data_IF_287461415960
#
_entry.id   IF_287461415960
#
_cell.length_a   1.000
_cell.length_b   1.000
_cell.length_c   1.000
_cell.angle_alpha   90.00
_cell.angle_beta   90.00
_cell.angle_gamma   90.00
#
_symmetry.space_group_name_H-M   'P 1'
#
loop_
_entity.id
_entity.type
_entity.pdbx_description
1 polymer ?
#
# COMPACT_ATOMS: atom_id res chain seq x y z
N UNK A 1 12.03 -81.39 -51.11
CA UNK A 1 12.10 -82.40 -50.99
C UNK A 1 12.72 -82.50 -49.50
N UNK A 2 12.08 -82.40 -48.09
CA UNK A 2 10.79 -83.34 -47.57
C UNK A 2 10.39 -82.30 -47.30
N UNK A 3 8.75 -82.48 -46.91
CA UNK A 3 7.52 -82.09 -46.46
C UNK A 3 6.89 -83.49 -45.92
N UNK A 4 6.17 -83.03 -44.36
CA UNK A 4 5.03 -83.85 -44.07
C UNK A 4 4.99 -83.20 -42.65
N UNK A 5 3.75 -83.58 -41.30
CA UNK A 5 2.96 -82.78 -41.46
C UNK A 5 2.72 -82.11 -40.12
N UNK A 6 2.18 -80.80 -39.77
CA UNK A 6 1.59 -80.40 -38.11
C UNK A 6 0.13 -81.42 -37.82
N UNK A 7 -0.11 -81.66 -36.85
CA UNK A 7 -1.27 -82.29 -36.44
C UNK A 7 -1.72 -81.43 -35.52
N UNK A 8 -3.34 -80.78 -35.66
CA UNK A 8 -3.94 -80.00 -34.67
C UNK A 8 -4.69 -80.81 -33.28
N UNK A 9 -4.43 -80.30 -32.41
CA UNK A 9 -4.66 -80.55 -31.50
C UNK A 9 -5.40 -79.71 -29.83
N UNK A 10 -6.71 -79.55 -30.21
CA UNK A 10 -8.05 -79.00 -29.44
C UNK A 10 -7.22 -77.92 -27.91
N UNK A 11 -8.06 -77.03 -28.27
CA UNK A 11 -7.91 -76.27 -27.54
C UNK A 11 -8.90 -76.04 -26.32
N UNK A 12 -8.70 -76.93 -25.37
CA UNK A 12 -9.45 -76.71 -23.56
C UNK A 12 -8.65 -75.69 -22.43
N UNK A 13 -9.18 -74.91 -22.23
CA UNK A 13 -9.39 -74.54 -20.75
C UNK A 13 -7.53 -73.58 -20.04
N UNK A 14 -7.93 -72.09 -20.51
CA UNK A 14 -6.57 -71.32 -20.73
C UNK A 14 -7.36 -70.08 -19.47
N UNK A 15 -8.30 -70.60 -19.09
CA UNK A 15 -8.94 -69.37 -17.85
C UNK A 15 -8.82 -69.37 -16.50
N UNK A 16 -8.21 -71.03 -15.64
CA UNK A 16 -7.89 -71.45 -14.73
C UNK A 16 -6.85 -71.54 -14.42
N UNK A 17 -5.81 -71.59 -15.31
CA UNK A 17 -4.07 -71.53 -14.90
C UNK A 17 -4.02 -70.07 -14.85
N UNK A 18 -4.32 -69.58 -15.49
CA UNK A 18 -3.91 -67.65 -15.49
C UNK A 18 -4.31 -67.02 -14.09
N UNK A 19 -5.59 -67.17 -13.41
CA UNK A 19 -5.83 -67.44 -11.95
C UNK A 19 -4.66 -67.50 -10.87
N UNK A 20 -4.31 -68.42 -11.29
CA UNK A 20 -3.55 -69.41 -10.12
C UNK A 20 -2.12 -68.86 -10.13
N UNK A 21 -1.77 -68.82 -11.39
CA UNK A 21 -0.51 -67.93 -11.59
C UNK A 21 -0.62 -66.69 -11.24
N UNK A 22 -1.29 -65.57 -11.24
CA UNK A 22 -0.90 -64.40 -10.54
C UNK A 22 -1.61 -64.27 -9.57
N UNK A 23 -2.27 -64.93 -8.00
CA UNK A 23 -2.06 -65.11 -7.06
C UNK A 23 -0.86 -65.35 -6.56
N UNK A 24 -0.24 -66.47 -7.12
CA UNK A 24 0.92 -66.47 -6.49
C UNK A 24 2.50 -65.70 -6.52
N UNK A 25 2.10 -64.86 -8.13
CA UNK A 25 3.01 -64.07 -8.02
C UNK A 25 2.83 -62.82 -6.73
N UNK A 26 1.33 -62.56 -6.69
CA UNK A 26 0.82 -61.83 -5.82
C UNK A 26 1.45 -61.95 -4.08
N UNK A 27 1.55 -63.44 -3.95
CA UNK A 27 2.26 -63.55 -2.46
C UNK A 27 3.87 -63.75 -2.69
N UNK A 28 4.37 -64.28 -3.49
CA UNK A 28 5.66 -63.66 -3.79
C UNK A 28 6.11 -61.99 -3.57
N UNK A 29 5.38 -61.47 -4.43
CA UNK A 29 5.54 -59.59 -4.18
C UNK A 29 5.54 -59.75 -2.50
N UNK A 30 4.37 -60.12 -2.12
CA UNK A 30 4.19 -59.70 -0.62
C UNK A 30 5.10 -59.96 0.24
N UNK A 31 5.68 -61.30 -0.12
CA UNK A 31 6.83 -62.22 0.87
C UNK A 31 7.97 -61.17 0.75
N UNK A 32 8.57 -60.94 -0.63
CA UNK A 32 9.45 -60.16 -1.47
C UNK A 32 9.57 -58.56 -0.28
N UNK A 33 8.35 -58.16 -0.52
CA UNK A 33 8.23 -56.68 0.50
C UNK A 33 8.08 -56.98 1.89
N UNK A 34 8.10 -58.17 2.49
CA UNK A 34 8.20 -58.25 3.74
C UNK A 34 9.41 -58.12 3.90
N UNK A 35 10.06 -59.18 2.85
CA UNK A 35 11.40 -59.36 3.18
C UNK A 35 12.62 -58.13 3.19
N UNK A 36 12.14 -56.96 2.42
CA UNK A 36 12.54 -55.69 1.87
C UNK A 36 12.00 -54.73 3.01
N UNK A 37 11.05 -54.54 4.19
CA UNK A 37 10.95 -54.13 5.07
C UNK A 37 11.67 -54.73 6.96
N UNK A 38 11.35 -55.76 6.53
CA UNK A 38 12.61 -56.77 7.53
C UNK A 38 13.81 -56.21 7.22
N UNK A 39 14.29 -56.13 6.37
CA UNK A 39 15.97 -55.56 5.57
C UNK A 39 16.40 -53.83 6.42
N UNK A 40 15.04 -53.19 6.04
CA UNK A 40 15.34 -51.98 6.22
C UNK A 40 15.23 -51.51 7.93
N UNK A 41 14.69 -52.32 8.68
CA UNK A 41 14.45 -52.01 10.16
C UNK A 41 15.81 -52.35 10.38
N UNK A 42 16.12 -53.47 10.40
CA UNK A 42 17.87 -54.19 10.87
C UNK A 42 18.80 -53.30 10.23
N UNK A 43 18.53 -52.85 9.23
CA UNK A 43 19.93 -51.77 8.63
C UNK A 43 19.93 -50.35 9.23
N UNK A 44 19.54 -50.26 10.06
CA UNK A 44 19.64 -48.80 11.33
C UNK A 44 20.38 -49.07 11.84
N UNK A 45 21.97 -49.57 11.66
CA UNK A 45 23.10 -49.82 12.18
C UNK A 45 23.16 -48.67 13.04
N UNK A 46 23.38 -48.76 14.54
CA UNK A 46 23.56 -47.57 15.57
C UNK A 46 24.94 -47.48 15.57
N UNK A 47 25.36 -46.28 15.34
CA UNK A 47 26.46 -45.52 14.90
C UNK A 47 27.09 -45.60 16.14
N UNK A 48 28.29 -46.79 16.64
CA UNK A 48 28.98 -46.66 17.82
C UNK A 48 29.45 -45.71 17.75
N UNK A 49 29.69 -44.96 18.45
CA UNK A 49 30.62 -43.65 18.88
C UNK A 49 31.64 -44.08 19.55
N UNK A 50 33.14 -44.39 18.45
CA UNK A 50 34.09 -44.71 19.53
C UNK A 50 34.07 -43.28 20.44
N UNK A 51 34.66 -43.83 21.33
CA UNK A 51 35.13 -43.43 22.73
C UNK A 51 36.45 -43.49 23.07
N UNK A 52 37.38 -43.05 22.18
CA UNK A 52 38.77 -43.25 22.76
C UNK A 52 38.77 -41.93 23.79
N UNK A 53 39.43 -42.24 24.75
CA UNK A 53 39.71 -41.56 26.01
C UNK A 53 41.01 -40.05 25.23
N UNK A 54 41.62 -40.35 24.11
CA UNK A 54 42.77 -40.13 23.87
C UNK A 54 42.19 -39.01 22.79
N UNK A 55 41.78 -39.53 21.82
CA UNK A 55 41.05 -38.68 20.90
C UNK A 55 40.44 -37.49 22.20
N UNK A 56 39.16 -38.06 23.03
CA UNK A 56 38.36 -37.29 23.74
C UNK A 56 39.19 -36.11 24.65
N UNK A 57 39.89 -36.50 25.33
CA UNK A 57 41.10 -35.34 25.93
C UNK A 57 41.34 -34.42 24.72
N UNK A 58 41.96 -35.07 23.70
CA UNK A 58 42.54 -33.57 22.44
C UNK A 58 41.41 -32.95 22.14
N UNK A 59 40.00 -33.32 22.03
CA UNK A 59 39.10 -32.29 21.64
C UNK A 59 39.10 -31.67 23.17
N UNK A 60 38.62 -31.97 24.11
CA UNK A 60 38.78 -31.40 25.88
C UNK A 60 39.80 -30.16 25.59
N UNK A 61 41.17 -29.81 24.75
CA UNK A 61 41.88 -29.19 25.02
C UNK A 61 41.85 -28.54 23.68
N UNK A 62 41.02 -28.57 22.48
CA UNK A 62 40.69 -28.16 21.59
C UNK A 62 39.39 -26.89 21.89
N UNK A 63 38.41 -27.18 22.97
CA UNK A 63 36.69 -26.62 22.85
C UNK A 63 36.98 -25.84 23.96
N UNK A 64 36.44 -26.50 25.35
CA UNK A 64 36.36 -25.78 26.29
C UNK A 64 36.79 -26.51 27.74
N UNK A 65 36.61 -27.70 27.80
CA UNK A 65 36.70 -28.52 29.09
C UNK A 65 37.74 -28.66 30.09
N UNK A 66 38.99 -28.79 29.59
CA UNK A 66 40.00 -28.80 30.53
C UNK A 66 41.53 -28.63 29.29
N UNK A 67 42.28 -27.75 29.87
CA UNK A 67 43.65 -27.86 29.36
C UNK A 67 44.37 -28.54 30.48
N UNK A 68 45.28 -29.61 29.99
CA UNK A 68 46.28 -30.08 30.90
C UNK A 68 45.65 -32.03 30.94
N UNK A 69 44.58 -32.61 30.03
CA UNK A 69 44.25 -33.82 29.89
C UNK A 69 45.69 -34.31 28.76
N UNK A 70 46.71 -34.61 29.08
CA UNK A 70 47.89 -35.00 28.40
C UNK A 70 48.26 -36.69 28.36
N UNK A 71 46.87 -37.68 27.30
CA UNK A 71 46.88 -38.80 27.46
C UNK A 71 47.87 -39.27 26.27
N UNK A 72 48.49 -40.76 26.53
CA UNK A 72 48.09 -41.28 27.51
C UNK A 72 48.71 -41.25 28.61
N UNK A 73 48.50 -41.55 29.72
CA UNK A 73 49.49 -40.76 30.85
C UNK A 73 50.86 -41.33 30.91
N UNK A 74 51.92 -40.14 31.57
CA UNK A 74 52.87 -40.78 31.99
C UNK A 74 52.98 -41.84 32.80
N UNK A 75 54.24 -43.34 32.42
CA UNK A 75 54.26 -44.07 33.88
C UNK A 75 56.37 -43.81 34.01
N UNK A 76 56.30 -43.34 35.11
CA UNK A 76 58.35 -43.53 35.30
C UNK A 76 58.77 -44.81 36.43
N UNK A 77 59.78 -45.03 36.38
CA UNK A 77 60.47 -46.31 36.65
C UNK A 77 61.90 -45.53 37.51
N UNK A 78 62.28 -45.32 38.26
CA UNK A 78 63.39 -44.70 38.87
C UNK A 78 63.77 -43.67 38.10
N UNK A 79 62.38 -43.08 37.34
CA UNK A 79 62.97 -41.52 36.49
C UNK A 79 63.18 -41.56 35.53
N UNK A 80 62.66 -42.85 34.84
CA UNK A 80 63.04 -43.13 33.45
C UNK A 80 61.13 -43.62 32.56
N UNK A 81 61.00 -42.61 32.00
CA UNK A 81 59.83 -42.70 31.00
C UNK A 81 59.27 -44.78 30.55
N UNK A 82 58.51 -44.47 31.25
CA UNK A 82 58.65 -46.66 31.25
C UNK A 82 57.27 -46.47 29.76
N UNK A 83 56.09 -45.75 29.54
CA UNK A 83 55.14 -44.97 28.99
C UNK A 83 56.01 -44.72 27.14
N UNK A 84 56.20 -45.91 26.40
CA UNK A 84 56.94 -45.65 25.00
C UNK A 84 55.70 -44.61 24.14
N UNK A 85 54.50 -44.68 24.29
CA UNK A 85 53.45 -43.78 23.53
C UNK A 85 53.51 -42.40 24.27
N UNK A 86 53.35 -42.25 25.17
CA UNK A 86 53.71 -40.71 26.19
C UNK A 86 55.08 -40.50 25.91
N UNK A 87 56.01 -40.81 25.39
CA UNK A 87 57.33 -40.60 24.96
C UNK A 87 57.18 -40.07 23.98
N UNK A 88 57.05 -40.91 22.84
CA UNK A 88 56.94 -40.45 21.29
C UNK A 88 56.10 -38.84 21.21
N UNK A 89 54.55 -39.11 21.85
CA UNK A 89 54.18 -37.86 21.75
C UNK A 89 53.92 -36.66 22.49
N UNK A 90 54.31 -36.70 23.56
CA UNK A 90 54.37 -35.75 25.13
C UNK A 90 55.45 -35.73 25.39
N UNK A 91 56.11 -36.81 25.49
CA UNK A 91 57.36 -36.90 26.50
C UNK A 91 59.04 -36.38 25.98
N UNK A 92 59.58 -37.18 26.58
CA UNK A 92 61.37 -36.38 26.06
C UNK A 92 61.37 -36.82 24.71
N UNK A 93 60.97 -38.01 24.08
CA UNK A 93 60.97 -37.89 22.40
C UNK A 93 59.97 -37.00 21.52
N UNK A 94 59.29 -36.42 22.17
CA UNK A 94 58.37 -35.93 21.72
C UNK A 94 58.60 -34.45 20.44
N UNK A 95 58.43 -34.56 19.16
CA UNK A 95 58.81 -33.75 18.71
C UNK A 95 58.71 -31.79 19.19
N UNK A 96 59.38 -31.32 18.92
CA UNK A 96 59.59 -29.77 19.50
C UNK A 96 58.24 -29.14 19.84
N UNK A 97 57.57 -29.24 18.73
CA UNK A 97 55.65 -28.63 18.29
C UNK A 97 54.90 -29.35 19.33
N UNK A 98 55.29 -30.13 20.12
CA UNK A 98 54.14 -31.14 21.11
C UNK A 98 54.50 -30.69 22.38
N UNK A 99 55.73 -30.54 22.70
CA UNK A 99 56.42 -30.35 23.71
C UNK A 99 56.08 -28.67 24.03
N UNK A 100 56.10 -27.71 22.93
CA UNK A 100 56.15 -26.25 23.30
C UNK A 100 54.17 -26.40 23.45
N UNK A 101 53.18 -27.04 22.86
CA UNK A 101 52.13 -27.20 22.56
C UNK A 101 51.52 -27.86 24.18
N UNK A 102 52.27 -29.04 24.99
CA UNK A 102 51.80 -29.31 26.14
C UNK A 102 52.51 -28.00 27.38
N UNK A 103 53.77 -27.73 27.44
CA UNK A 103 54.29 -26.63 28.34
C UNK A 103 53.62 -25.05 27.94
N UNK A 104 53.47 -24.94 26.85
CA UNK A 104 52.71 -23.47 26.81
C UNK A 104 51.19 -23.20 26.88
N UNK A 105 50.95 -22.50 26.77
CA UNK A 105 49.53 -21.37 27.55
C UNK A 105 48.25 -22.40 27.28
N UNK A 106 47.42 -22.28 28.14
CA UNK A 106 45.96 -22.76 27.26
C UNK A 106 45.74 -21.42 26.73
N UNK A 107 45.61 -22.14 25.13
CA UNK A 107 45.09 -21.49 23.65
C UNK A 107 43.38 -21.80 23.42
N UNK A 108 42.76 -22.61 24.31
CA UNK A 108 41.42 -22.74 24.31
C UNK A 108 40.52 -21.72 23.90
N UNK A 109 40.03 -21.75 22.89
CA UNK A 109 38.99 -20.55 22.03
C UNK A 109 37.98 -20.37 23.23
N UNK A 110 37.27 -20.88 23.78
CA UNK A 110 36.09 -21.23 24.67
C UNK A 110 36.35 -20.88 25.99
N UNK A 111 37.82 -20.84 26.64
CA UNK A 111 37.77 -20.36 27.91
C UNK A 111 37.44 -19.16 28.18
N UNK A 112 36.86 -18.98 29.60
CA UNK A 112 36.52 -17.71 30.10
C UNK A 112 37.52 -16.55 29.94
N UNK A 113 38.19 -16.67 29.30
CA UNK A 113 39.49 -15.32 28.76
C UNK A 113 39.62 -16.07 27.27
N UNK A 114 39.06 -16.68 26.61
CA UNK A 114 38.90 -16.96 25.34
C UNK A 114 38.93 -16.41 24.11
N UNK A 115 38.97 -15.87 23.09
CA UNK A 115 39.10 -14.85 21.97
C UNK A 115 37.79 -15.19 21.54
N UNK A 116 36.87 -16.38 21.78
CA UNK A 116 35.44 -16.45 20.85
C UNK A 116 34.36 -16.12 21.93
N UNK A 117 34.65 -16.22 23.34
CA UNK A 117 33.93 -15.55 24.41
C UNK A 117 33.97 -14.17 24.12
N UNK A 118 35.23 -13.47 24.38
CA UNK A 118 35.08 -12.03 23.73
C UNK A 118 34.80 -11.41 22.65
N UNK A 119 34.70 -12.03 21.72
CA UNK A 119 34.07 -12.06 20.29
C UNK A 119 32.62 -12.31 20.41
N UNK A 120 31.87 -12.88 21.63
CA UNK A 120 30.62 -13.14 21.68
C UNK A 120 30.23 -12.19 22.82
N UNK A 121 30.98 -11.73 23.67
CA UNK A 121 30.83 -10.56 24.21
C UNK A 121 30.64 -9.36 23.46
N UNK A 122 31.64 -8.88 22.77
CA UNK A 122 31.66 -7.77 21.76
C UNK A 122 30.25 -7.87 20.53
N UNK A 123 29.98 -9.04 20.22
CA UNK A 123 28.66 -8.86 19.28
C UNK A 123 27.76 -9.04 20.25
N UNK A 124 27.36 -8.95 21.03
CA UNK A 124 26.39 -8.98 22.30
C UNK A 124 25.84 -7.32 22.38
N UNK A 125 27.24 -6.80 23.17
CA UNK A 125 27.20 -5.67 22.74
C UNK A 125 26.88 -4.69 21.11
N UNK A 126 27.56 -4.98 20.32
CA UNK A 126 26.83 -4.68 18.98
C UNK A 126 25.39 -4.47 18.51
N UNK A 127 25.24 -5.67 19.63
CA UNK A 127 23.59 -6.26 19.34
C UNK A 127 22.62 -5.21 20.18
N UNK A 128 23.11 -4.49 21.18
CA UNK A 128 22.24 -3.74 21.72
C UNK A 128 22.42 -2.52 21.06
N UNK A 129 23.59 -1.76 20.67
CA UNK A 129 23.39 -1.24 19.97
C UNK A 129 22.64 -0.67 18.31
N UNK A 130 22.76 -1.85 18.44
CA UNK A 130 22.19 -2.41 16.76
C UNK A 130 20.58 -2.17 17.02
N UNK A 131 20.18 -2.61 18.10
CA UNK A 131 18.58 -2.78 18.77
C UNK A 131 18.46 -1.32 18.89
N UNK A 132 18.96 -0.13 19.68
CA UNK A 132 18.76 0.91 19.83
C UNK A 132 18.66 1.76 18.30
N UNK A 133 19.66 1.96 17.41
CA UNK A 133 19.47 2.20 16.19
C UNK A 133 18.00 1.56 15.46
N UNK A 134 18.33 0.66 15.85
CA UNK A 134 16.31 0.06 14.65
C UNK A 134 15.74 0.90 15.24
N UNK A 135 15.27 1.32 16.92
CA UNK A 135 14.58 1.54 17.16
C UNK A 135 14.06 3.33 16.70
N UNK A 136 15.32 3.60 16.51
CA UNK A 136 15.61 5.18 16.10
C UNK A 136 15.15 5.44 14.54
N UNK A 137 15.23 4.33 14.24
CA UNK A 137 15.24 4.25 12.27
C UNK A 137 13.45 4.17 12.34
N UNK A 138 13.15 2.82 13.34
CA UNK A 138 11.78 2.38 13.22
C UNK A 138 11.13 3.90 13.67
N UNK A 139 10.99 4.91 14.41
CA UNK A 139 10.04 6.09 14.73
C UNK A 139 10.53 6.72 13.70
N UNK A 140 11.76 7.01 12.79
CA UNK A 140 11.83 7.82 12.06
C UNK A 140 10.72 7.83 10.98
N UNK A 141 11.05 6.79 10.12
CA UNK A 141 10.38 6.33 9.49
C UNK A 141 8.57 5.85 9.81
N UNK A 142 8.36 5.62 11.06
CA UNK A 142 6.94 6.11 11.45
C UNK A 142 5.93 7.27 11.37
N UNK A 143 7.16 8.11 12.04
CA UNK A 143 6.85 9.98 11.42
C UNK A 143 6.81 10.23 10.06
N UNK A 144 7.74 9.20 9.34
CA UNK A 144 7.73 10.25 7.73
C UNK A 144 6.39 9.61 6.85
N UNK A 145 5.74 8.14 7.32
CA UNK A 145 4.87 7.94 6.64
C UNK A 145 3.38 8.22 7.93
N UNK A 146 3.25 9.03 8.45
CA UNK A 146 2.25 9.73 9.26
C UNK A 146 2.73 11.08 8.53
N UNK A 147 4.14 11.88 8.71
CA UNK A 147 4.10 13.07 7.36
C UNK A 147 3.40 12.90 6.09
N UNK A 148 3.88 12.07 5.43
CA UNK A 148 3.72 11.75 4.16
C UNK A 148 1.69 11.65 4.29
N UNK A 149 1.24 11.08 5.02
CA UNK A 149 -0.24 10.82 4.80
C UNK A 149 -0.67 11.73 5.07
N UNK A 150 -0.42 13.16 5.70
CA UNK A 150 -0.36 14.10 6.01
C UNK A 150 -0.32 14.93 5.19
N UNK A 151 0.71 15.19 4.61
CA UNK A 151 0.93 15.69 2.98
C UNK A 151 0.19 15.70 1.71
N UNK A 152 0.05 14.14 1.63
CA UNK A 152 -0.03 13.59 0.18
C UNK A 152 -1.87 13.96 0.06
N UNK A 153 -1.82 14.37 -1.60
CA UNK A 153 -2.99 14.11 -1.98
C UNK A 153 -4.09 12.97 -2.67
N UNK A 154 -3.08 12.28 -2.29
CA UNK A 154 -3.87 10.73 -2.78
C UNK A 154 -4.81 10.05 -1.51
N UNK A 155 -4.60 10.70 -0.05
CA UNK A 155 -5.46 10.82 1.17
C UNK A 155 -6.74 11.65 1.41
N UNK A 156 -6.65 12.73 0.56
CA UNK A 156 -7.50 13.44 0.32
C UNK A 156 -9.46 13.13 -0.04
N UNK A 157 -9.65 12.05 -0.65
CA UNK A 157 -10.68 11.63 -0.42
C UNK A 157 -11.27 10.98 0.52
N UNK A 158 -10.62 10.30 1.79
CA UNK A 158 -10.92 9.42 2.67
C UNK A 158 -10.66 10.55 4.00
N UNK A 159 -10.44 12.04 4.01
CA UNK A 159 -10.21 12.87 4.64
C UNK A 159 -12.16 13.17 5.45
N UNK A 160 -12.13 12.91 6.91
CA UNK A 160 -13.41 12.77 7.78
C UNK A 160 -14.14 14.16 7.22
N UNK A 161 -13.54 15.39 7.38
CA UNK A 161 -14.03 16.38 7.40
C UNK A 161 -14.35 16.76 6.03
N UNK A 162 -13.80 16.36 4.73
CA UNK A 162 -13.88 16.51 3.37
C UNK A 162 -15.22 15.93 3.13
N UNK A 163 -15.43 14.45 3.28
CA UNK A 163 -16.32 13.65 3.22
C UNK A 163 -18.07 14.47 4.26
N UNK A 164 -17.88 14.30 4.98
CA UNK A 164 -19.22 15.28 5.86
C UNK A 164 -19.36 16.52 5.49
N UNK A 165 -18.52 17.18 5.40
CA UNK A 165 -18.90 18.90 4.64
C UNK A 165 -18.50 19.15 3.24
N UNK A 166 -17.16 19.51 2.99
CA UNK A 166 -16.59 19.85 1.74
C UNK A 166 -16.93 19.20 0.49
N UNK A 167 -17.79 17.66 0.52
CA UNK A 167 -17.96 17.08 -0.61
C UNK A 167 -18.90 17.54 -1.08
N UNK A 168 -19.85 17.60 -0.61
CA UNK A 168 -21.59 18.20 -0.57
C UNK A 168 -21.59 19.52 -1.15
N UNK A 169 -20.57 20.46 -0.45
CA UNK A 169 -20.71 21.90 -0.52
C UNK A 169 -20.22 22.67 -1.59
N UNK A 170 -19.06 21.51 -2.26
CA UNK A 170 -18.28 22.06 -3.12
C UNK A 170 -18.88 20.86 -4.37
N UNK A 171 -19.18 20.21 -4.91
CA UNK A 171 -20.21 19.23 -5.48
C UNK A 171 -20.84 20.70 -6.61
N UNK A 172 -21.66 21.57 -6.88
CA UNK A 172 -21.22 22.33 -8.09
C UNK A 172 -20.70 22.99 -8.54
N UNK A 173 -19.07 23.19 -8.25
CA UNK A 173 -18.12 23.28 -9.04
C UNK A 173 -17.79 22.50 -9.93
N UNK A 174 -18.14 21.33 -9.69
CA UNK A 174 -17.61 20.45 -10.65
C UNK A 174 -19.28 20.21 -11.61
N UNK A 175 -20.10 20.21 -11.01
CA UNK A 175 -20.99 20.00 -11.78
C UNK A 175 -21.54 20.94 -12.73
N UNK A 176 -20.92 22.66 -12.27
CA UNK A 176 -21.04 23.37 -13.11
C UNK A 176 -19.82 23.50 -14.69
N UNK A 177 -20.80 23.73 -15.93
CA UNK A 177 -19.85 23.29 -16.87
C UNK A 177 -18.47 24.18 -16.91
N UNK A 178 -17.62 23.69 -18.24
CA UNK A 178 -16.61 24.80 -18.34
C UNK A 178 -16.15 25.97 -18.59
N UNK A 179 -17.19 25.67 -20.31
CA UNK A 179 -16.80 26.54 -20.92
C UNK A 179 -18.95 26.65 -21.06
N UNK A 180 -19.64 27.78 -20.28
CA UNK A 180 -21.13 27.70 -20.78
C UNK A 180 -21.36 28.93 -21.94
N UNK A 181 -22.20 27.88 -23.00
CA UNK A 181 -22.23 28.72 -23.56
C UNK A 181 -23.51 29.23 -23.84
N UNK A 182 -24.70 28.84 -23.26
CA UNK A 182 -26.13 29.02 -22.85
C UNK A 182 -26.68 29.58 -21.68
N UNK A 183 -27.94 30.48 -22.33
CA UNK A 183 -28.45 30.99 -20.42
C UNK A 183 -28.63 29.87 -19.56
N UNK A 184 -29.16 28.69 -19.93
CA UNK A 184 -28.90 27.93 -19.55
C UNK A 184 -28.13 27.44 -18.28
N UNK A 185 -27.01 26.88 -18.89
CA UNK A 185 -25.76 26.47 -18.58
C UNK A 185 -25.55 27.27 -17.52
N UNK A 186 -25.44 28.84 -18.02
CA UNK A 186 -25.06 30.00 -17.06
C UNK A 186 -25.71 30.37 -16.04
N UNK A 187 -26.87 29.19 -15.83
CA UNK A 187 -28.31 29.19 -14.80
C UNK A 187 -28.63 30.96 -14.86
N UNK A 188 -28.54 31.66 -15.67
CA UNK A 188 -29.59 32.82 -16.17
C UNK A 188 -30.82 32.80 -16.21
N UNK A 189 -31.76 33.11 -15.91
CA UNK A 189 -33.45 33.28 -15.86
C UNK A 189 -33.83 33.51 -17.34
N UNK A 190 -32.97 34.60 -18.53
CA UNK A 190 -33.87 35.18 -19.52
C UNK A 190 -32.81 35.26 -20.60
N UNK A 191 -32.77 35.16 -21.55
CA UNK A 191 -31.97 34.95 -22.89
C UNK A 191 -31.73 36.36 -23.10
N UNK A 192 -32.03 37.43 -22.89
CA UNK A 192 -32.25 38.75 -22.94
C UNK A 192 -31.05 39.10 -21.99
N UNK A 193 -31.04 38.83 -20.68
CA UNK A 193 -29.92 38.85 -19.67
C UNK A 193 -28.36 38.11 -20.32
N UNK A 194 -28.41 37.01 -20.78
CA UNK A 194 -27.30 36.21 -21.40
C UNK A 194 -27.10 37.54 -22.74
N UNK A 195 -27.65 37.76 -23.52
CA UNK A 195 -27.19 38.92 -25.00
C UNK A 195 -26.54 39.92 -23.73
N UNK A 196 -27.58 40.51 -23.03
CA UNK A 196 -27.32 41.95 -22.03
C UNK A 196 -25.48 41.77 -21.74
N UNK A 197 -25.42 40.77 -20.64
CA UNK A 197 -24.57 40.28 -20.23
C UNK A 197 -23.01 40.04 -21.40
N UNK A 198 -23.48 39.09 -22.34
CA UNK A 198 -22.47 39.12 -23.67
C UNK A 198 -21.92 40.79 -24.45
N UNK A 199 -23.09 41.41 -25.06
CA UNK A 199 -22.54 42.71 -25.05
C UNK A 199 -21.78 43.54 -24.26
N UNK A 200 -22.48 43.30 -23.29
CA UNK A 200 -21.31 44.28 -21.82
C UNK A 200 -19.98 43.73 -21.54
N UNK A 201 -19.83 42.46 -22.26
CA UNK A 201 -18.16 42.03 -21.70
C UNK A 201 -18.30 41.50 -20.47
N UNK A 202 -19.18 41.53 -19.47
CA UNK A 202 -19.35 41.19 -18.35
C UNK A 202 -18.88 39.36 -18.28
N UNK A 203 -19.28 38.59 -19.25
CA UNK A 203 -19.44 37.15 -19.23
C UNK A 203 -18.40 36.86 -18.89
N UNK A 204 -17.25 37.43 -20.49
CA UNK A 204 -15.61 36.99 -20.20
C UNK A 204 -15.04 37.26 -19.20
N UNK A 205 -15.11 38.34 -18.29
CA UNK A 205 -15.04 38.14 -16.39
C UNK A 205 -15.60 37.04 -15.79
N UNK A 206 -16.65 36.95 -15.93
CA UNK A 206 -17.27 35.92 -15.12
C UNK A 206 -16.56 34.36 -15.55
N UNK A 207 -16.23 34.23 -16.61
CA UNK A 207 -15.92 33.12 -17.00
C UNK A 207 -14.20 32.99 -16.52
N UNK A 208 -13.46 34.26 -16.86
CA UNK A 208 -12.09 33.83 -15.70
C UNK A 208 -12.18 33.87 -14.61
N UNK A 209 -13.23 34.23 -13.66
CA UNK A 209 -13.51 34.48 -12.24
C UNK A 209 -13.90 32.52 -12.30
N UNK A 210 -14.82 32.00 -13.13
CA UNK A 210 -14.97 30.81 -13.38
C UNK A 210 -13.70 29.63 -12.93
N UNK A 211 -12.91 30.13 -14.13
CA UNK A 211 -11.46 29.30 -14.29
C UNK A 211 -10.49 29.46 -12.98
N UNK A 212 -10.93 30.78 -12.79
CA UNK A 212 -9.71 30.95 -11.45
C UNK A 212 -10.33 29.76 -10.37
N UNK A 213 -11.63 29.93 -10.20
CA UNK A 213 -12.52 28.64 -9.14
C UNK A 213 -12.08 27.76 -8.94
N UNK A 214 -12.54 26.83 -10.30
CA UNK A 214 -11.76 25.09 -10.68
C UNK A 214 -10.35 25.49 -10.71
N UNK A 215 -9.64 26.10 -11.31
CA UNK A 215 -8.69 25.51 -10.72
C UNK A 215 -7.85 25.40 -9.26
N UNK A 216 -8.29 26.96 -8.65
CA UNK A 216 -8.23 26.32 -7.44
C UNK A 216 -8.67 25.28 -6.50
N UNK A 217 -9.67 24.89 -7.12
CA UNK A 217 -10.17 23.71 -6.97
C UNK A 217 -9.63 22.23 -6.65
N UNK A 218 -9.11 22.29 -7.97
CA UNK A 218 -8.22 21.31 -8.67
C UNK A 218 -7.01 21.14 -8.05
N UNK A 219 -6.05 22.31 -7.86
CA UNK A 219 -5.02 22.55 -7.05
C UNK A 219 -5.09 22.19 -5.77
N UNK A 220 -6.24 22.72 -5.26
CA UNK A 220 -6.25 21.56 -3.51
C UNK A 220 -6.79 20.30 -4.07
N UNK A 221 -6.74 19.52 -4.28
CA UNK A 221 -7.00 18.22 -5.04
C UNK A 221 -6.09 17.34 -5.42
N UNK A 222 -5.16 18.02 -6.47
CA UNK A 222 -4.06 17.49 -6.46
C UNK A 222 -2.52 17.93 -6.28
N UNK A 223 -2.32 19.34 -5.58
CA UNK A 223 -1.19 19.70 -4.65
C UNK A 223 -1.04 18.73 -3.52
N UNK A 224 0.42 18.21 -2.96
CA UNK A 224 0.29 17.81 -1.63
C UNK A 224 0.85 19.19 -0.91
N UNK A 225 0.11 19.11 -0.09
CA UNK A 225 0.21 20.25 0.90
C UNK A 225 -0.70 19.63 2.20
N UNK A 226 0.30 20.35 3.66
CA UNK A 226 -0.38 19.73 4.78
C UNK A 226 -1.84 20.47 4.76
N UNK A 227 -2.48 19.30 5.35
CA UNK A 227 -4.29 18.86 5.68
C UNK A 227 -4.64 19.97 5.66
N UNK A 228 -4.29 21.06 7.44
CA UNK A 228 -4.83 22.04 7.66
C UNK A 228 -4.84 23.37 6.27
N UNK A 229 -3.93 23.74 5.16
CA UNK A 229 -3.77 24.48 4.37
C UNK A 229 -4.99 24.14 3.07
N UNK A 230 -4.84 22.78 3.07
CA UNK A 230 -6.03 22.27 2.11
C UNK A 230 -7.60 22.53 2.42
N UNK A 231 -7.77 22.53 3.94
CA UNK A 231 -8.98 23.21 4.77
C UNK A 231 -9.15 24.16 4.00
N UNK A 232 -7.86 24.99 4.41
CA UNK A 232 -8.23 26.50 4.18
C UNK A 232 -8.94 26.76 2.61
N UNK A 233 -8.14 26.26 1.87
CA UNK A 233 -8.12 26.35 0.66
C UNK A 233 -9.88 25.92 0.46
N UNK A 234 -10.59 24.83 0.56
CA UNK A 234 -11.58 24.60 0.48
C UNK A 234 -12.85 25.43 0.52
N UNK A 235 -12.12 26.41 1.97
CA UNK A 235 -13.16 27.58 2.60
C UNK A 235 -13.17 28.47 1.84
N UNK A 236 -11.82 28.69 1.23
CA UNK A 236 -11.83 30.09 0.05
C UNK A 236 -12.36 29.48 -1.20
N UNK A 237 -12.31 28.41 -1.58
CA UNK A 237 -13.18 28.19 -2.98
C UNK A 237 -14.43 28.02 -2.83
N UNK A 238 -15.19 28.13 -1.93
CA UNK A 238 -16.31 27.68 -1.09
C UNK A 238 -16.83 29.03 -0.91
N UNK A 239 -16.15 30.17 -0.75
CA UNK A 239 -16.05 31.40 -0.51
C UNK A 239 -16.84 31.98 -1.74
N UNK A 240 -15.72 31.63 -2.06
CA UNK A 240 -15.52 32.58 -4.07
C UNK A 240 -16.73 32.05 -4.89
N UNK A 241 -16.82 30.62 -4.42
CA UNK A 241 -18.34 29.86 -5.37
C UNK A 241 -19.48 30.77 -4.58
N UNK A 242 -19.80 31.15 -3.51
CA UNK A 242 -20.75 32.12 -3.22
C UNK A 242 -21.19 33.37 -3.19
N UNK A 243 -19.89 33.89 -3.51
CA UNK A 243 -19.99 35.07 -4.35
C UNK A 243 -20.44 34.97 -5.90
N UNK A 244 -19.71 34.41 -6.44
CA UNK A 244 -20.04 34.25 -8.08
C UNK A 244 -21.33 33.84 -8.16
N UNK A 245 -22.35 32.87 -7.07
CA UNK A 245 -24.11 32.43 -7.60
C UNK A 245 -24.47 33.66 -7.19
N UNK A 246 -23.91 34.63 -6.20
CA UNK A 246 -24.97 35.79 -5.54
C UNK A 246 -24.72 36.79 -7.09
N UNK A 247 -23.11 37.02 -7.42
CA UNK A 247 -23.26 38.28 -7.90
C UNK A 247 -24.37 37.56 -9.80
N UNK A 248 -24.16 36.63 -10.00
CA UNK A 248 -24.80 35.92 -11.19
C UNK A 248 -26.85 36.19 -10.57
N UNK A 249 -26.90 36.02 -9.26
CA UNK A 249 -28.44 36.45 -9.01
C UNK A 249 -28.63 37.64 -8.97
N UNK A 250 -27.91 37.92 -8.95
CA UNK A 250 -27.97 40.29 -8.97
C UNK A 250 -27.93 40.49 -10.41
N UNK A 251 -27.47 39.69 -11.46
CA UNK A 251 -27.48 40.51 -12.23
C UNK A 251 -29.23 39.34 -13.04
N UNK A 252 -29.17 38.53 -12.50
CA UNK A 252 -30.99 38.12 -13.32
C UNK A 252 -32.18 38.87 -12.36
N UNK A 253 -31.77 39.58 -11.02
CA UNK A 253 -32.92 40.19 -10.33
C UNK A 253 -32.48 41.65 -10.74
N UNK A 254 -31.72 42.24 -11.69
CA UNK A 254 -31.29 43.41 -12.01
C UNK A 254 -32.01 43.34 -13.52
N UNK A 255 -31.78 42.31 -14.42
CA UNK A 255 -32.55 42.29 -15.73
C UNK A 255 -34.10 41.99 -15.69
N UNK A 256 -34.72 41.19 -14.69
CA UNK A 256 -36.14 41.08 -14.11
C UNK A 256 -36.48 42.14 -13.52
N UNK A 257 -36.07 43.20 -12.83
CA UNK A 257 -36.63 44.42 -12.65
C UNK A 257 -36.71 45.39 -13.44
N UNK A 258 -35.47 45.87 -14.73
CA UNK A 258 -35.51 46.46 -15.94
C UNK A 258 -36.56 45.60 -16.88
N UNK A 259 -36.89 44.18 -16.82
CA UNK A 259 -38.14 44.00 -17.86
C UNK A 259 -39.31 44.28 -17.08
N UNK A 260 -39.73 44.29 -15.89
CA UNK A 260 -40.93 44.42 -14.99
C UNK A 260 -41.06 46.09 -15.38
N UNK A 261 -40.29 46.80 -14.94
CA UNK A 261 -39.99 48.17 -15.69
C UNK A 261 -40.88 48.81 -17.24
N UNK A 262 -39.85 48.20 -17.79
CA UNK A 262 -40.27 48.27 -19.58
C UNK A 262 -41.84 47.78 -19.35
N UNK A 263 -42.18 46.90 -18.87
CA UNK A 263 -43.74 46.29 -19.30
C UNK A 263 -44.74 46.91 -18.28
N UNK A 264 -44.59 47.57 -17.44
CA UNK A 264 -44.99 48.84 -16.64
C UNK A 264 -45.06 50.00 -17.50
N UNK A 265 -44.34 50.33 -18.16
CA UNK A 265 -43.84 51.82 -19.16
C UNK A 265 -44.97 51.21 -20.48
N UNK A 266 -44.68 49.74 -21.47
CA UNK A 266 -45.18 49.67 -22.07
C UNK A 266 -46.86 49.73 -21.51
N UNK A 267 -47.27 49.19 -20.66
CA UNK A 267 -48.71 48.97 -20.79
C UNK A 267 -49.82 50.27 -20.21
N UNK A 268 -48.60 51.44 -19.62
CA UNK A 268 -49.58 53.04 -19.92
C UNK A 268 -49.14 53.52 -21.07
N UNK A 269 -48.12 53.88 -21.42
CA UNK A 269 -48.32 53.85 -22.82
C UNK A 269 -48.95 54.24 -23.93
N UNK A 270 -49.98 53.28 -23.94
CA UNK A 270 -50.82 53.66 -24.91
C UNK A 270 -52.02 54.26 -23.88
N UNK A 271 -52.02 53.67 -22.72
CA UNK A 271 -53.25 54.97 -21.56
C UNK A 271 -52.38 56.87 -21.89
N UNK A 272 -51.26 56.76 -21.84
CA UNK A 272 -50.79 58.19 -21.25
C UNK A 272 -50.86 58.87 -23.18
N UNK A 273 -50.65 58.11 -24.03
CA UNK A 273 -50.95 59.03 -25.43
C UNK A 273 -52.20 58.68 -26.08
N UNK A 274 -52.89 59.86 -26.51
CA UNK A 274 -54.06 59.89 -26.86
C UNK A 274 -53.90 59.26 -28.08
N UNK A 275 -54.33 57.73 -28.52
CA UNK A 275 -54.38 57.09 -29.56
C UNK A 275 -54.92 57.62 -31.06
N UNK A 276 -55.03 58.87 -30.86
CA UNK A 276 -55.79 59.67 -31.86
C UNK A 276 -55.42 61.18 -31.85
N UNK A 277 -54.72 61.78 -32.18
CA UNK A 277 -54.58 63.34 -32.21
C UNK A 277 -56.27 63.58 -33.12
N UNK A 278 -57.08 63.86 -32.15
CA UNK A 278 -58.53 64.73 -32.17
C UNK A 278 -58.07 66.05 -32.72
N UNK A 279 -58.66 66.52 -33.65
CA UNK A 279 -58.82 67.93 -34.51
C UNK A 279 -59.77 68.87 -33.28
N UNK A 280 -60.33 68.42 -32.05
CA UNK A 280 -60.96 69.11 -31.11
C UNK A 280 -60.03 70.15 -30.61
N UNK A 281 -60.90 71.40 -30.41
CA UNK A 281 -60.25 72.28 -29.68
C UNK A 281 -60.27 72.02 -28.17
N UNK A 282 -59.70 72.72 -27.59
CA UNK A 282 -59.58 72.80 -26.03
C UNK A 282 -61.11 73.15 -25.36
N UNK A 283 -61.17 74.37 -26.00
CA UNK A 283 -62.87 74.25 -25.46
C UNK A 283 -63.77 73.44 -25.87
N UNK A 284 -63.80 72.74 -26.92
CA UNK A 284 -64.78 71.46 -26.91
C UNK A 284 -64.29 70.35 -25.85
N UNK A 285 -62.95 69.96 -25.64
CA UNK A 285 -62.54 69.07 -24.54
C UNK A 285 -63.32 69.58 -23.10
N UNK A 286 -63.10 71.06 -22.87
CA UNK A 286 -63.62 71.10 -21.76
C UNK A 286 -65.01 71.01 -21.37
N UNK A 287 -65.77 71.68 -22.66
CA UNK A 287 -67.35 71.14 -22.71
C UNK A 287 -68.16 69.72 -22.90
N UNK A 288 -67.23 69.01 -23.35
CA UNK A 288 -67.77 67.46 -23.50
C UNK A 288 -67.15 66.72 -22.11
N UNK A 289 -66.01 67.74 -20.63
CA UNK A 289 -66.07 67.06 -19.88
C UNK A 289 -66.75 67.42 -18.79
N UNK A 290 -67.20 68.69 -19.29
CA UNK A 290 -68.47 69.48 -18.31
C UNK A 290 -69.77 68.75 -18.32
N UNK A 291 -70.25 68.46 -19.36
CA UNK A 291 -71.41 67.37 -20.23
C UNK A 291 -71.10 66.40 -18.99
N UNK A 292 -69.99 65.65 -19.37
CA UNK A 292 -69.93 64.47 -19.36
C UNK A 292 -70.28 64.26 -17.72
N UNK A 293 -70.04 65.02 -16.65
CA UNK A 293 -70.02 65.15 -15.30
C UNK A 293 -70.86 65.76 -14.82
N UNK A 294 -71.68 66.39 -15.87
CA UNK A 294 -72.82 67.65 -14.97
C UNK A 294 -73.82 66.76 -13.61
N UNK A 295 -74.40 65.36 -13.95
CA UNK A 295 -75.12 64.61 -14.00
C UNK A 295 -74.53 63.51 -12.79
N UNK A 296 -72.83 63.44 -12.61
CA UNK A 296 -72.37 62.50 -11.68
C UNK A 296 -72.10 62.95 -9.97
N UNK A 297 -72.34 64.28 -9.78
CA UNK A 297 -72.57 65.28 -8.62
C UNK A 297 -74.34 66.22 -8.95
#
# INVERSE_FOLDING_TARGET
MLTKPLSVISFKNTNTYSSRLMENQFKKAKLFLFFFAVANVFGQVSVKRLNDPAIVAQHKRMTFESWGDWRPYPKYFLGIQTNFAYATVWGMWAPKINRDYKDGDDIRPLKPTGEQNLRLAQLKFQEEEAKKIKAASDTIYKRSVQDLAHWTSATVDADPLWLLYYKRMLKPITEFPDTPQNFIEWRLKDQQTYESLNTTGTLKRLQEELDLIKDKYLMSRSMDMPRGKRFVMYHETLIKWRKFVQELRKHNKKTTLLLDYKNILNSHLPTALPTQWTPASDKQIVQNMMQQYKHKY
#
